data_IF_211902778181
#
_entry.id   IF_211902778181
#
_cell.length_a   1.000
_cell.length_b   1.000
_cell.length_c   1.000
_cell.angle_alpha   90.00
_cell.angle_beta   90.00
_cell.angle_gamma   90.00
#
_symmetry.space_group_name_H-M   'P 1'
#
loop_
_entity.id
_entity.type
_entity.pdbx_description
1 polymer ?
#
# COMPACT_ATOMS: atom_id res chain seq x y z
N UNK A 1 17.16 -5.65 -21.52
CA UNK A 1 17.02 -4.60 -20.39
C UNK A 1 15.82 -3.95 -20.32
N UNK A 2 14.35 -4.45 -19.59
CA UNK A 2 13.41 -4.35 -19.34
C UNK A 2 13.29 -4.61 -18.32
N UNK A 3 13.72 -3.43 -17.07
CA UNK A 3 13.76 -3.47 -15.60
C UNK A 3 12.52 -2.85 -15.87
N UNK A 4 11.29 -3.19 -15.50
CA UNK A 4 10.04 -2.59 -15.27
C UNK A 4 10.29 -1.56 -13.92
N UNK A 5 10.63 -0.40 -14.30
CA UNK A 5 10.65 0.52 -12.62
C UNK A 5 9.41 0.49 -11.91
N UNK A 6 9.79 -0.03 -10.78
CA UNK A 6 8.31 -0.19 -10.14
C UNK A 6 8.05 1.15 -9.60
N UNK A 7 6.72 1.36 -10.31
CA UNK A 7 5.96 2.91 -10.26
C UNK A 7 4.85 2.51 -8.67
N UNK A 8 5.26 3.44 -8.48
CA UNK A 8 4.07 3.31 -6.85
C UNK A 8 2.72 3.35 -7.33
N UNK A 9 1.77 2.56 -7.46
CA UNK A 9 0.20 3.20 -7.61
C UNK A 9 0.01 4.22 -7.19
N UNK A 10 -0.72 4.95 -8.33
CA UNK A 10 -1.86 6.06 -8.03
C UNK A 10 -3.17 5.65 -6.82
N UNK A 11 -2.63 5.40 -5.53
CA UNK A 11 -4.17 5.27 -4.73
C UNK A 11 -4.89 6.33 -4.13
N UNK A 12 -6.05 6.29 -4.14
CA UNK A 12 -6.90 7.58 -3.40
C UNK A 12 -7.38 7.33 -1.66
N UNK A 13 -7.83 6.44 -2.02
CA UNK A 13 -7.34 5.65 -0.01
C UNK A 13 -6.38 6.01 0.72
N UNK A 14 -6.23 6.90 1.87
CA UNK A 14 -5.38 6.70 2.83
C UNK A 14 -4.84 5.70 3.81
N UNK A 15 -3.78 5.19 4.09
CA UNK A 15 -3.17 3.85 4.11
C UNK A 15 -3.49 3.69 5.85
N UNK A 16 -3.59 4.76 6.07
CA UNK A 16 -3.96 5.20 7.71
C UNK A 16 -5.66 4.36 7.76
N UNK A 17 -6.40 3.94 6.96
CA UNK A 17 -7.96 3.78 6.92
C UNK A 17 -7.85 2.11 6.68
N UNK A 18 -6.58 1.22 6.21
CA UNK A 18 -6.73 0.20 6.01
C UNK A 18 -7.13 -1.08 6.81
N UNK A 19 -8.02 -1.72 6.94
CA UNK A 19 -8.71 -2.37 7.79
C UNK A 19 -9.46 -1.66 9.17
N UNK A 20 -9.72 -0.38 9.01
CA UNK A 20 -10.20 0.17 10.18
C UNK A 20 -11.89 0.22 9.98
N UNK A 21 -12.36 0.35 10.64
CA UNK A 21 -14.44 0.08 10.33
C UNK A 21 -14.71 1.53 10.82
N UNK A 22 -15.91 1.79 9.68
CA UNK A 22 -16.07 3.01 9.61
C UNK A 22 -17.36 3.06 9.40
N UNK A 23 -18.66 4.09 9.65
CA UNK A 23 -20.08 4.37 8.77
C UNK A 23 -19.87 5.08 7.50
N UNK A 24 -20.96 4.55 6.85
CA UNK A 24 -21.17 5.36 5.64
C UNK A 24 -22.64 6.42 5.81
N UNK A 25 -22.15 7.71 6.49
CA UNK A 25 -22.60 8.56 6.16
C UNK A 25 -23.52 9.27 5.07
N UNK A 26 -22.90 8.92 3.92
CA UNK A 26 -24.08 9.54 2.51
C UNK A 26 -23.38 8.96 1.28
N UNK A 27 -23.85 8.43 0.15
CA UNK A 27 -23.13 8.59 -1.26
C UNK A 27 -23.32 9.46 -1.65
N UNK A 28 -22.02 9.76 -2.42
CA UNK A 28 -21.67 11.01 -2.92
C UNK A 28 -21.88 10.89 -4.20
N UNK A 29 -22.49 9.62 -5.18
CA UNK A 29 -22.57 10.01 -6.72
C UNK A 29 -21.75 8.66 -7.00
N UNK A 30 -21.83 8.55 -8.43
CA UNK A 30 -20.51 7.72 -9.24
C UNK A 30 -19.47 8.83 -10.09
N UNK A 31 -18.30 8.37 -9.80
CA UNK A 31 -17.39 8.98 -10.80
C UNK A 31 -16.30 7.67 -11.05
N UNK A 32 -15.77 8.34 -11.92
CA UNK A 32 -14.99 7.85 -13.02
C UNK A 32 -13.63 6.81 -11.79
N UNK A 33 -13.19 5.61 -12.00
CA UNK A 33 -12.27 5.31 -11.05
C UNK A 33 -10.48 6.07 -11.16
N UNK A 34 -10.38 7.38 -10.35
CA UNK A 34 -9.26 7.99 -10.53
C UNK A 34 -7.58 7.54 -10.52
N UNK A 35 -8.00 6.12 -10.01
CA UNK A 35 -7.06 5.16 -10.11
C UNK A 35 -6.19 4.66 -11.30
N UNK A 36 -7.49 4.38 -12.30
CA UNK A 36 -7.18 3.97 -13.60
C UNK A 36 -6.77 5.29 -14.01
N UNK A 37 -7.52 6.17 -14.08
CA UNK A 37 -7.19 7.38 -15.03
C UNK A 37 -5.80 8.23 -14.48
N UNK A 38 -5.08 8.54 -13.47
CA UNK A 38 -4.00 8.34 -13.24
C UNK A 38 -2.37 8.20 -14.23
N UNK A 39 -3.06 7.36 -15.03
CA UNK A 39 -1.77 6.91 -15.71
C UNK A 39 -2.07 7.30 -17.33
N UNK A 40 -3.00 8.25 -17.53
CA UNK A 40 -3.11 8.53 -19.42
C UNK A 40 -3.97 7.52 -19.95
N UNK A 41 -4.57 6.34 -19.46
CA UNK A 41 -5.04 5.82 -19.66
C UNK A 41 -7.09 6.10 -20.14
N UNK A 42 -6.65 6.55 -21.81
CA UNK A 42 -7.81 7.34 -22.12
C UNK A 42 -8.54 6.98 -22.91
N UNK A 43 -8.42 5.06 -23.02
CA UNK A 43 -8.99 4.22 -24.03
C UNK A 43 -10.27 4.45 -23.07
N UNK A 44 -11.54 5.26 -23.88
CA UNK A 44 -12.90 5.67 -23.24
C UNK A 44 -13.75 4.50 -23.36
N UNK A 45 -13.31 3.34 -23.90
CA UNK A 45 -14.39 2.38 -24.66
C UNK A 45 -14.61 1.68 -22.92
N UNK A 46 -14.03 1.93 -21.91
CA UNK A 46 -14.37 1.41 -20.52
C UNK A 46 -14.30 2.24 -19.61
N UNK A 47 -15.33 3.17 -19.36
CA UNK A 47 -15.11 4.16 -18.37
C UNK A 47 -15.71 3.12 -17.34
N UNK A 48 -14.73 3.28 -15.97
CA UNK A 48 -15.36 2.42 -14.94
C UNK A 48 -15.66 3.74 -14.04
N UNK A 49 -17.23 3.75 -13.81
CA UNK A 49 -17.73 4.23 -12.73
C UNK A 49 -17.74 3.19 -11.62
N UNK A 50 -17.38 4.35 -10.64
CA UNK A 50 -17.62 3.38 -9.22
C UNK A 50 -18.30 4.19 -8.47
N UNK A 51 -19.36 4.08 -7.09
CA UNK A 51 -19.88 4.60 -6.39
C UNK A 51 -18.71 5.27 -5.03
N UNK A 52 -18.93 6.73 -5.08
CA UNK A 52 -18.33 7.41 -3.98
C UNK A 52 -19.17 7.89 -2.71
N UNK A 53 -18.16 6.87 -1.80
CA UNK A 53 -19.27 7.41 -0.16
C UNK A 53 -18.42 8.09 0.55
N UNK A 54 -18.87 8.70 1.05
CA UNK A 54 -18.39 9.39 2.49
C UNK A 54 -18.13 8.40 3.42
N UNK A 55 -17.49 7.94 4.77
CA UNK A 55 -17.54 7.28 5.77
C UNK A 55 -16.45 7.94 6.52
N UNK A 56 -17.32 7.88 7.68
CA UNK A 56 -17.30 8.32 9.33
C UNK A 56 -16.30 7.48 9.76
N UNK A 57 -14.97 8.01 10.58
CA UNK A 57 -14.25 7.06 10.98
C UNK A 57 -14.06 8.02 13.03
N UNK A 58 -14.42 7.03 14.01
CA UNK A 58 -13.81 7.33 14.66
C UNK A 58 -12.24 7.82 15.35
N UNK A 59 -11.80 8.54 15.45
CA UNK A 59 -10.06 9.35 15.42
C UNK A 59 -9.56 8.32 16.52
N UNK A 60 -10.28 8.12 17.27
CA UNK A 60 -9.89 6.74 18.34
C UNK A 60 -9.59 5.72 17.76
N UNK A 61 -10.57 5.35 16.78
CA UNK A 61 -10.16 3.59 16.09
C UNK A 61 -9.31 3.58 15.13
N UNK A 62 -8.85 5.03 14.95
CA UNK A 62 -7.71 5.03 13.83
C UNK A 62 -6.22 5.16 14.47
N UNK A 63 -6.03 6.40 15.32
CA UNK A 63 -4.76 6.46 15.81
C UNK A 63 -4.97 6.16 17.89
N UNK A 64 -3.97 4.84 17.96
CA UNK A 64 -3.88 3.94 19.09
C UNK A 64 -3.51 5.11 20.51
N UNK A 65 -2.68 6.58 20.37
CA UNK A 65 -2.59 7.69 21.10
C UNK A 65 -3.08 8.90 20.91
N UNK A 66 -4.48 8.71 20.12
CA UNK A 66 -5.46 9.70 20.01
C UNK A 66 -6.26 10.47 21.66
N UNK A 67 -5.19 12.01 22.01
CA UNK A 67 -5.04 12.64 22.99
C UNK A 67 -6.59 13.42 22.93
N UNK A 68 -7.52 13.38 21.65
CA UNK A 68 -8.36 14.73 21.49
C UNK A 68 -10.22 13.99 22.06
N UNK A 69 -11.02 14.41 21.74
CA UNK A 69 -12.11 14.24 22.55
C UNK A 69 -12.51 13.12 21.90
N UNK A 70 -13.34 11.96 22.64
CA UNK A 70 -13.72 10.69 22.04
C UNK A 70 -14.63 10.82 20.93
N UNK A 71 -15.48 11.97 20.81
CA UNK A 71 -16.44 12.01 19.76
C UNK A 71 -15.66 12.49 18.21
N UNK A 72 -14.18 12.97 18.45
CA UNK A 72 -13.55 13.98 17.25
C UNK A 72 -13.70 12.40 16.05
N UNK A 73 -13.75 12.78 14.60
CA UNK A 73 -13.88 12.20 13.61
C UNK A 73 -13.33 12.78 12.81
N UNK A 74 -13.26 11.60 11.75
CA UNK A 74 -12.55 11.98 10.79
C UNK A 74 -13.79 11.55 9.45
N UNK A 75 -14.24 12.31 8.34
CA UNK A 75 -15.38 12.07 7.56
C UNK A 75 -13.77 11.90 5.99
N UNK A 76 -14.03 10.77 5.34
CA UNK A 76 -13.33 10.24 4.15
C UNK A 76 -13.86 10.40 3.09
N UNK A 77 -14.12 10.93 1.76
CA UNK A 77 -14.42 10.25 0.45
C UNK A 77 -13.74 8.83 -0.04
N UNK A 78 -14.16 7.69 0.13
CA UNK A 78 -13.52 5.98 -0.31
C UNK A 78 -14.58 5.10 -1.75
N UNK A 79 -13.93 5.33 -2.46
CA UNK A 79 -14.96 4.20 -3.32
C UNK A 79 -14.92 2.61 -3.57
N UNK A 80 -16.03 2.65 -3.43
CA UNK A 80 -16.68 1.39 -3.01
C UNK A 80 -15.59 0.11 -3.19
N UNK A 81 -14.64 0.16 -4.23
CA UNK A 81 -13.82 -1.31 -4.69
C UNK A 81 -12.80 -1.55 -3.17
N UNK A 82 -12.70 0.27 -2.41
CA UNK A 82 -12.47 -0.27 -1.07
C UNK A 82 -13.07 -0.33 -0.28
N UNK A 83 -13.88 -0.72 -0.07
CA UNK A 83 -15.02 -1.19 0.95
C UNK A 83 -15.18 -2.24 0.50
N UNK A 84 -15.74 -2.98 2.35
CA UNK A 84 -16.14 -4.35 2.61
C UNK A 84 -17.43 -4.27 3.90
N UNK A 85 -18.34 -4.94 3.82
CA UNK A 85 -19.38 -4.85 4.69
C UNK A 85 -18.31 -5.22 5.93
N UNK A 86 -18.69 -4.57 7.27
CA UNK A 86 -18.25 -5.03 8.28
C UNK A 86 -19.08 -6.20 9.30
N UNK A 87 -18.25 -7.61 9.19
CA UNK A 87 -18.35 -8.01 10.16
C UNK A 87 -18.59 -8.15 11.58
N UNK A 88 -19.77 -9.02 12.13
CA UNK A 88 -20.17 -8.74 13.84
C UNK A 88 -18.42 -8.90 14.74
N UNK A 89 -17.86 -9.68 13.97
CA UNK A 89 -16.12 -10.18 14.38
C UNK A 89 -15.39 -8.67 14.57
N UNK A 90 -15.78 -7.75 13.47
CA UNK A 90 -14.44 -6.57 13.55
C UNK A 90 -14.97 -5.18 14.68
N UNK A 91 -15.93 -5.70 14.91
CA UNK A 91 -16.33 -4.61 16.17
C UNK A 91 -15.66 -4.60 17.73
N UNK A 92 -15.30 -6.09 17.65
CA UNK A 92 -14.69 -6.16 18.87
C UNK A 92 -13.22 -6.73 18.87
N UNK A 93 -12.26 -6.19 17.95
CA UNK A 93 -11.04 -6.42 18.16
C UNK A 93 -10.57 -5.44 19.38
N UNK A 94 -10.85 -5.86 20.40
CA UNK A 94 -10.01 -5.71 21.89
C UNK A 94 -8.34 -6.26 21.73
N UNK A 95 -7.42 -5.13 21.68
CA UNK A 95 -6.40 -5.47 21.88
C UNK A 95 -5.47 -6.77 22.19
N UNK A 96 -4.81 -6.80 20.58
CA UNK A 96 -3.54 -7.93 20.56
C UNK A 96 -2.92 -7.73 19.16
N UNK A 97 -2.58 -6.40 18.62
CA UNK A 97 -1.30 -6.06 18.16
C UNK A 97 -0.36 -5.09 18.19
N UNK A 98 0.15 -5.96 19.63
CA UNK A 98 1.49 -5.02 20.18
C UNK A 98 2.88 -5.72 19.38
N UNK A 99 2.71 -6.81 18.58
CA UNK A 99 3.67 -7.35 18.05
C UNK A 99 4.22 -6.75 16.64
N UNK A 100 3.89 -6.52 16.13
CA UNK A 100 4.00 -6.34 14.34
C UNK A 100 4.07 -4.57 14.39
N UNK A 101 3.83 -4.03 14.73
CA UNK A 101 3.93 -2.62 14.38
C UNK A 101 4.96 -2.06 15.01
N UNK A 102 5.55 -2.52 15.96
CA UNK A 102 6.65 -1.52 16.70
C UNK A 102 7.97 -2.24 15.65
N UNK A 103 8.24 -2.61 14.43
CA UNK A 103 9.25 -2.95 13.49
C UNK A 103 9.28 -1.74 12.57
N UNK A 104 8.53 -0.64 12.93
CA UNK A 104 8.72 0.63 11.92
C UNK A 104 8.68 1.50 13.16
N UNK A 105 8.99 1.52 14.44
CA UNK A 105 9.05 3.05 15.13
C UNK A 105 10.24 2.99 15.81
N UNK A 106 11.35 3.59 14.77
CA UNK A 106 12.61 4.28 15.01
C UNK A 106 11.98 5.35 15.18
N UNK A 107 12.29 6.16 16.75
CA UNK A 107 12.14 7.35 17.21
C UNK A 107 12.56 8.31 16.60
N UNK A 108 11.03 9.17 16.72
CA UNK A 108 11.40 10.60 16.74
C UNK A 108 10.95 11.16 17.39
N UNK A 109 12.06 11.23 18.16
CA UNK A 109 12.33 12.29 19.48
C UNK A 109 12.65 14.16 18.34
N UNK A 110 11.57 14.28 18.52
CA UNK A 110 11.54 16.20 17.67
C UNK A 110 12.47 16.77 18.84
N UNK A 111 13.65 17.05 18.83
CA UNK A 111 14.14 18.00 19.34
C UNK A 111 14.96 18.48 17.85
N UNK A 112 15.09 20.03 17.63
CA UNK A 112 15.80 20.84 16.34
C UNK A 112 16.75 20.42 16.82
N UNK A 113 17.48 19.20 15.94
CA UNK A 113 18.73 18.87 15.64
C UNK A 113 19.24 18.93 13.95
N UNK A 114 20.02 19.84 13.43
CA UNK A 114 19.94 19.64 12.43
C UNK A 114 20.69 18.31 11.59
N UNK A 115 20.13 17.93 10.82
CA UNK A 115 20.71 16.33 10.55
C UNK A 115 21.20 16.21 9.40
N UNK A 116 22.92 15.92 9.67
CA UNK A 116 24.12 15.83 9.10
C UNK A 116 24.01 14.10 9.21
N UNK A 117 23.66 13.58 8.41
CA UNK A 117 23.86 12.24 8.12
C UNK A 117 23.96 11.57 6.81
N UNK A 118 24.83 10.50 6.29
CA UNK A 118 25.39 10.48 5.28
C UNK A 118 24.96 9.16 4.53
N UNK A 119 23.70 9.52 3.91
CA UNK A 119 23.39 8.21 3.40
C UNK A 119 23.90 6.64 2.21
N UNK A 120 24.41 5.83 2.79
CA UNK A 120 24.87 4.64 2.05
C UNK A 120 24.03 4.96 0.38
N UNK A 121 25.30 4.64 -0.60
CA UNK A 121 25.26 4.79 -2.16
C UNK A 121 24.14 3.71 -1.86
N UNK A 122 22.74 3.92 -2.99
CA UNK A 122 22.12 3.10 -3.32
C UNK A 122 22.75 1.58 -3.96
N UNK A 123 23.66 1.64 -4.63
CA UNK A 123 24.36 0.10 -5.21
C UNK A 123 24.46 -0.83 -4.10
N UNK A 124 24.47 0.14 -2.45
CA UNK A 124 25.43 -0.89 -1.54
C UNK A 124 24.37 -1.41 -0.85
N UNK A 125 22.98 -0.45 -0.67
CA UNK A 125 21.96 -0.90 0.08
C UNK A 125 21.25 -2.04 -0.57
N UNK A 126 21.13 -1.76 -2.34
CA UNK A 126 20.63 -3.26 -2.99
C UNK A 126 21.28 -4.26 -2.89
N UNK A 127 22.85 -3.92 -2.73
CA UNK A 127 23.47 -5.70 -2.75
C UNK A 127 23.47 -5.97 -1.52
N UNK A 128 23.13 -5.15 -0.44
CA UNK A 128 23.06 -5.78 0.92
C UNK A 128 21.75 -6.48 1.11
N UNK A 129 20.95 -5.82 0.39
CA UNK A 129 19.44 -6.88 0.36
C UNK A 129 19.47 -8.27 -0.38
N UNK A 130 19.88 -8.42 -1.55
CA UNK A 130 20.50 -9.40 -2.46
C UNK A 130 21.35 -10.32 -1.86
N UNK A 131 22.61 -9.94 -0.77
CA UNK A 131 23.20 -11.02 -0.25
C UNK A 131 22.35 -11.63 1.15
N UNK A 132 20.81 -11.11 1.43
CA UNK A 132 20.26 -11.46 2.79
C UNK A 132 19.16 -12.45 2.43
N UNK A 133 18.83 -12.65 0.77
CA UNK A 133 17.72 -13.27 0.32
C UNK A 133 18.33 -14.98 0.94
N UNK A 134 19.44 -15.35 1.13
CA UNK A 134 19.47 -16.59 1.80
C UNK A 134 19.59 -17.81 0.48
N UNK A 135 18.85 -19.42 0.69
CA UNK A 135 19.18 -20.09 -0.17
C UNK A 135 17.97 -20.32 -1.20
N UNK A 136 18.51 -20.28 -2.28
CA UNK A 136 17.41 -20.57 -3.70
C UNK A 136 16.20 -21.39 -3.62
N UNK A 137 14.97 -20.63 -3.45
CA UNK A 137 13.47 -21.15 -3.30
C UNK A 137 13.20 -22.98 -4.77
N UNK A 138 12.29 -23.17 -4.33
CA UNK A 138 12.17 -24.54 -5.20
C UNK A 138 11.96 -24.05 -6.51
N UNK A 139 10.79 -22.47 -6.41
CA UNK A 139 11.01 -22.15 -7.77
C UNK A 139 11.97 -21.61 -8.53
N UNK A 140 12.79 -21.20 -7.88
CA UNK A 140 14.46 -20.42 -8.85
C UNK A 140 14.73 -21.35 -10.15
N UNK A 141 14.30 -22.70 -9.61
CA UNK A 141 15.12 -23.85 -11.13
C UNK A 141 13.73 -23.56 -12.24
N UNK A 142 12.57 -23.58 -11.74
CA UNK A 142 11.43 -23.31 -12.59
C UNK A 142 12.06 -22.20 -13.33
N UNK A 143 12.29 -21.00 -13.06
CA UNK A 143 12.70 -19.50 -13.26
C UNK A 143 13.86 -19.65 -13.99
N UNK A 144 14.96 -20.71 -13.99
CA UNK A 144 16.01 -20.61 -14.97
C UNK A 144 15.92 -21.21 -15.90
N UNK A 145 14.65 -22.26 -15.90
CA UNK A 145 14.84 -23.62 -16.33
C UNK A 145 13.96 -22.93 -17.59
N UNK A 146 12.93 -22.04 -17.08
CA UNK A 146 11.74 -21.03 -18.09
C UNK A 146 12.86 -19.99 -18.95
N UNK A 147 13.81 -19.13 -18.53
CA UNK A 147 14.35 -18.63 -19.29
C UNK A 147 15.51 -18.76 -19.88
N UNK A 148 16.02 -20.01 -19.65
CA UNK A 148 16.92 -20.90 -20.46
C UNK A 148 16.21 -21.36 -21.63
N UNK A 149 15.15 -21.85 -21.62
CA UNK A 149 13.93 -21.88 -22.90
C UNK A 149 13.94 -20.57 -23.76
N UNK A 150 13.60 -19.49 -22.78
CA UNK A 150 13.06 -18.65 -23.81
C UNK A 150 14.33 -18.23 -24.62
N UNK A 151 15.56 -18.39 -24.16
CA UNK A 151 16.40 -17.83 -25.17
C UNK A 151 16.99 -19.09 -25.84
N UNK A 152 17.02 -20.02 -26.04
CA UNK A 152 16.68 -21.07 -26.53
C UNK A 152 16.17 -20.94 -28.22
N UNK A 153 15.69 -21.06 -27.76
CA UNK A 153 13.74 -20.52 -28.68
C UNK A 153 14.09 -18.71 -29.38
N UNK A 154 15.08 -18.05 -29.09
CA UNK A 154 16.18 -16.87 -29.96
C UNK A 154 14.52 -15.60 -29.25
N UNK A 155 13.93 -16.43 -28.66
CA UNK A 155 13.03 -14.92 -27.99
C UNK A 155 13.30 -13.94 -27.22
N UNK A 156 14.31 -14.31 -26.67
CA UNK A 156 15.17 -13.04 -26.17
C UNK A 156 16.74 -12.92 -26.25
N UNK A 157 17.52 -11.95 -26.72
CA UNK A 157 18.94 -12.15 -26.52
C UNK A 157 19.14 -11.18 -25.01
N UNK A 158 20.59 -11.91 -24.39
CA UNK A 158 20.73 -11.32 -22.99
C UNK A 158 22.21 -10.19 -23.70
N UNK A 159 22.00 -9.12 -23.24
CA UNK A 159 22.72 -8.19 -23.32
C UNK A 159 23.69 -7.63 -22.00
#
# INVERSE_FOLDING_TARGET
NYATRWIKPHLRTPGYLYGKVGIIERCCGSYSNAEYFAYDNTDSTTIHYQPLYRVRFNQKDIWNHYEGDTNDTIDVDIYQHWLMPASQSDSSIEENKDEDYQKYNFDHQHKDHDHDHIHEARAIIEQTAIDREGIPLPAQHLAESLISALIDENMYELK
#
